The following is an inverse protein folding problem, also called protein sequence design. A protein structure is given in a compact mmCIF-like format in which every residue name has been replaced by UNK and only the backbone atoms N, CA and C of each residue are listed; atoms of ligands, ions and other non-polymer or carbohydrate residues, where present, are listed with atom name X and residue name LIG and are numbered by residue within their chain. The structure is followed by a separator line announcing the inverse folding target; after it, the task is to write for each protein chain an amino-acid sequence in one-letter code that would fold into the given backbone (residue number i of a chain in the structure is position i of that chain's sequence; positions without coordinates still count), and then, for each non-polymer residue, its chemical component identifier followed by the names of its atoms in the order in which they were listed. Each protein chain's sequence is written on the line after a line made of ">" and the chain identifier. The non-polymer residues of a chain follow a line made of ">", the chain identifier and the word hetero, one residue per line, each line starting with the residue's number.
data_IF_861954168439
#
_entry.id   IF_861954168439
#
_cell.length_a   1.000
_cell.length_b   1.000
_cell.length_c   1.000
_cell.angle_alpha   90.00
_cell.angle_beta   90.00
_cell.angle_gamma   90.00
#
_symmetry.space_group_name_H-M   'P 1'
#
loop_
_entity.id
_entity.type
_entity.pdbx_description
1 polymer ?
#
# COMPACT_ATOMS: atom_id res chain seq x y z
N UNK A 1 -3.68 -25.71 -21.36
CA UNK A 1 -3.11 -26.25 -19.38
C UNK A 1 -2.14 -26.59 -19.57
N UNK A 2 -1.47 -26.62 -18.52
CA UNK A 2 -1.00 -27.36 -17.10
C UNK A 2 -0.46 -27.03 -15.74
N UNK A 3 -0.08 -25.80 -16.03
CA UNK A 3 0.90 -25.60 -14.52
C UNK A 3 0.10 -24.17 -14.39
N UNK A 4 -0.62 -23.69 -13.55
CA UNK A 4 -0.96 -22.34 -12.95
C UNK A 4 0.36 -21.21 -12.37
N UNK A 5 1.79 -21.95 -12.06
CA UNK A 5 2.66 -21.78 -11.92
C UNK A 5 3.45 -20.87 -12.76
N UNK A 6 3.08 -21.79 -14.11
CA UNK A 6 4.34 -21.42 -15.55
C UNK A 6 3.04 -20.21 -15.95
N UNK A 7 1.76 -20.22 -16.07
CA UNK A 7 0.91 -19.19 -15.95
C UNK A 7 1.42 -17.63 -15.48
N UNK A 8 1.59 -17.90 -14.27
CA UNK A 8 1.82 -16.60 -12.86
C UNK A 8 2.90 -15.94 -13.72
N UNK A 9 4.40 -16.89 -13.64
CA UNK A 9 5.44 -16.53 -14.24
C UNK A 9 5.60 -15.59 -15.86
N UNK A 10 5.04 -16.09 -16.68
CA UNK A 10 4.76 -15.79 -17.87
C UNK A 10 4.37 -14.30 -17.68
N UNK A 11 2.81 -13.93 -16.73
CA UNK A 11 2.30 -12.79 -16.79
C UNK A 11 3.21 -11.59 -15.95
N UNK A 12 3.97 -12.58 -14.77
CA UNK A 12 4.81 -11.56 -14.20
C UNK A 12 5.75 -10.82 -14.99
N UNK A 13 6.95 -11.75 -15.64
CA UNK A 13 7.56 -11.35 -16.96
C UNK A 13 7.40 -10.37 -17.79
N UNK A 14 5.89 -10.55 -18.53
CA UNK A 14 5.22 -9.86 -19.06
C UNK A 14 4.99 -8.29 -18.58
N UNK A 15 4.45 -8.28 -17.10
CA UNK A 15 4.46 -6.80 -16.01
C UNK A 15 5.80 -6.73 -16.45
N UNK A 16 6.68 -7.15 -15.84
CA UNK A 16 8.15 -6.53 -15.09
C UNK A 16 8.39 -5.94 -16.24
N UNK A 17 8.51 -6.69 -17.55
CA UNK A 17 9.17 -6.40 -18.81
C UNK A 17 8.65 -4.60 -19.44
N UNK A 18 7.25 -5.18 -19.28
CA UNK A 18 6.48 -3.25 -19.56
C UNK A 18 6.80 -1.91 -18.51
N UNK A 19 6.70 -2.25 -17.41
CA UNK A 19 6.98 -1.56 -16.39
C UNK A 19 8.93 -0.89 -16.58
N UNK A 20 9.07 -2.30 -16.46
CA UNK A 20 11.33 -1.19 -17.03
C UNK A 20 10.66 -0.44 -18.48
N UNK A 21 10.20 -0.79 -19.28
CA UNK A 21 9.79 -0.16 -21.09
C UNK A 21 9.54 1.45 -20.01
N UNK A 22 7.97 1.26 -19.04
CA UNK A 22 6.98 2.09 -19.21
C UNK A 22 8.05 3.38 -18.35
N UNK A 23 9.19 2.82 -17.21
CA UNK A 23 10.04 3.77 -16.49
C UNK A 23 11.32 4.44 -17.52
N UNK A 24 11.17 4.30 -18.78
CA UNK A 24 11.97 4.88 -19.33
C UNK A 24 11.55 6.42 -19.64
N UNK A 25 10.24 6.01 -20.42
CA UNK A 25 9.18 7.53 -20.51
C UNK A 25 8.96 8.21 -19.14
N UNK A 26 9.40 7.92 -18.40
CA UNK A 26 9.21 8.22 -16.99
C UNK A 26 10.18 9.20 -16.40
N UNK A 27 11.48 8.72 -16.77
CA UNK A 27 12.51 9.37 -16.90
C UNK A 27 13.13 10.81 -17.67
N UNK A 28 12.57 10.26 -18.86
CA UNK A 28 12.65 10.79 -19.87
C UNK A 28 11.66 12.13 -19.37
N UNK A 29 10.30 11.87 -19.30
CA UNK A 29 9.65 13.16 -18.78
C UNK A 29 10.42 13.84 -17.66
N UNK A 30 10.66 13.13 -16.64
CA UNK A 30 11.57 13.33 -15.04
C UNK A 30 12.69 14.57 -15.14
N UNK A 31 13.51 14.18 -16.79
CA UNK A 31 14.65 14.86 -16.56
C UNK A 31 14.47 16.12 -17.75
N UNK A 32 13.16 16.15 -18.04
CA UNK A 32 12.96 17.16 -19.42
C UNK A 32 12.51 18.74 -18.59
N UNK A 33 12.39 17.65 -17.23
CA UNK A 33 11.70 19.52 -16.15
C UNK A 33 9.87 19.41 -16.96
N UNK A 34 9.86 18.78 -17.89
CA UNK A 34 8.15 18.52 -17.68
C UNK A 34 6.91 18.44 -16.93
N UNK A 35 7.87 17.58 -16.14
CA UNK A 35 6.78 17.11 -14.65
C UNK A 35 6.25 18.00 -13.81
N UNK A 36 7.50 19.30 -13.59
CA UNK A 36 6.94 20.59 -12.74
C UNK A 36 6.17 21.71 -13.43
N UNK A 37 5.97 21.18 -14.90
CA UNK A 37 4.44 22.26 -15.66
C UNK A 37 3.40 21.41 -15.29
N UNK A 38 3.35 20.18 -15.69
CA UNK A 38 2.32 19.17 -15.11
C UNK A 38 1.76 19.34 -13.22
N UNK A 39 2.66 19.27 -12.74
CA UNK A 39 2.54 19.00 -11.18
C UNK A 39 1.99 20.47 -10.89
N UNK A 40 2.42 21.64 -11.90
CA UNK A 40 1.84 22.93 -11.24
C UNK A 40 -0.02 22.89 -11.54
N UNK A 41 -0.30 22.16 -12.92
CA UNK A 41 -1.37 21.92 -13.39
C UNK A 41 -2.55 21.39 -12.17
N UNK A 42 -1.93 20.51 -11.46
CA UNK A 42 -2.18 19.66 -10.23
C UNK A 42 -2.02 20.29 -8.59
N UNK A 43 -3.07 21.17 -8.98
CA UNK A 43 -3.53 21.75 -7.58
C UNK A 43 -3.46 20.92 -6.13
N UNK A 44 -3.27 21.33 -5.47
CA UNK A 44 -4.08 20.26 -4.20
C UNK A 44 -5.41 19.97 -4.02
N UNK A 45 -6.35 21.09 -4.27
CA UNK A 45 -7.82 20.58 -4.65
C UNK A 45 -8.07 19.84 -5.54
N UNK A 46 -7.36 19.20 -6.82
CA UNK A 46 -7.34 18.00 -7.68
C UNK A 46 -6.44 17.16 -7.17
N UNK A 47 -5.28 17.16 -6.73
CA UNK A 47 -4.73 15.67 -6.44
C UNK A 47 -5.35 14.99 -5.14
N UNK A 48 -5.84 15.70 -3.94
CA UNK A 48 -6.42 15.15 -3.00
C UNK A 48 -7.29 13.94 -3.05
N UNK A 49 -8.03 14.61 -3.99
CA UNK A 49 -9.15 13.02 -4.88
C UNK A 49 -9.08 12.73 -5.37
N UNK A 50 -7.68 12.72 -6.10
CA UNK A 50 -7.01 11.95 -7.64
C UNK A 50 -6.44 10.92 -6.40
N UNK A 51 -5.89 10.81 -5.46
CA UNK A 51 -5.15 10.30 -4.13
C UNK A 51 -6.14 9.52 -3.39
N UNK A 52 -6.76 9.91 -2.97
CA UNK A 52 -7.82 9.68 -1.86
C UNK A 52 -8.65 8.48 -2.84
N UNK A 53 -9.43 8.82 -4.18
CA UNK A 53 -9.86 7.59 -5.04
C UNK A 53 -9.17 6.29 -5.06
N UNK A 54 -7.83 6.78 -5.74
CA UNK A 54 -6.99 5.74 -5.88
C UNK A 54 -6.23 5.11 -4.57
N UNK A 55 -6.51 5.43 -3.39
CA UNK A 55 -6.37 4.87 -2.24
C UNK A 55 -7.70 3.71 -1.73
N UNK A 56 -8.84 4.52 -2.07
CA UNK A 56 -10.35 3.80 -2.23
C UNK A 56 -10.38 2.58 -2.91
N UNK A 57 -9.72 2.82 -4.31
CA UNK A 57 -9.80 1.66 -5.18
C UNK A 57 -9.49 0.43 -4.76
N UNK A 58 -7.80 0.52 -3.85
CA UNK A 58 -7.22 -0.50 -3.46
C UNK A 58 -7.81 -1.04 -2.07
N UNK A 59 -8.73 -0.38 -1.36
CA UNK A 59 -9.71 -1.27 -0.31
C UNK A 59 -10.89 -2.31 -1.12
N UNK A 60 -10.93 -1.73 -1.83
CA UNK A 60 -11.93 -2.79 -2.87
C UNK A 60 -11.27 -4.17 -3.14
N UNK A 61 -9.76 -4.18 -3.40
CA UNK A 61 -9.27 -5.26 -3.67
C UNK A 61 -8.52 -5.72 -2.43
N UNK A 62 -8.33 -5.41 -1.80
CA UNK A 62 -7.78 -5.55 -0.25
C UNK A 62 -9.00 -6.66 1.26
N UNK A 63 -10.08 -5.47 1.05
CA UNK A 63 -11.01 -6.42 2.17
C UNK A 63 -11.89 -7.52 1.75
N UNK A 64 -11.51 -7.91 0.64
CA UNK A 64 -12.28 -8.90 0.19
C UNK A 64 -11.77 -10.19 0.46
N UNK A 65 -10.01 -9.78 0.47
CA UNK A 65 -8.64 -10.81 0.87
C UNK A 65 -9.04 -11.00 2.51
N UNK A 66 -9.11 -9.59 3.25
CA UNK A 66 -9.23 -9.57 5.24
C UNK A 66 -10.38 -10.37 5.14
N UNK A 67 -11.48 -10.11 4.34
CA UNK A 67 -12.89 -11.13 4.61
C UNK A 67 -13.03 -12.61 4.26
N UNK A 68 -11.87 -12.95 3.71
CA UNK A 68 -11.97 -14.49 3.77
C UNK A 68 -11.16 -15.24 4.59
N UNK A 69 -10.60 -14.76 5.43
CA UNK A 69 -10.04 -15.03 6.92
C UNK A 69 -10.24 -14.04 8.18
N UNK A 70 -11.59 -13.87 8.18
CA UNK A 70 -11.82 -12.59 9.45
C UNK A 70 -11.51 -12.55 10.63
N UNK A 71 -11.67 -13.64 11.22
CA UNK A 71 -10.86 -14.13 12.73
C UNK A 71 -9.34 -13.65 12.73
N UNK A 72 -8.12 -13.76 11.32
CA UNK A 72 -6.99 -13.15 11.36
C UNK A 72 -7.13 -11.20 11.15
N UNK A 73 -8.00 -11.21 9.93
CA UNK A 73 -8.16 -9.75 9.63
C UNK A 73 -8.85 -9.00 10.61
N UNK A 74 -9.78 -9.26 11.41
CA UNK A 74 -10.04 -7.90 12.49
C UNK A 74 -9.37 -7.84 13.46
N UNK A 75 -8.60 -8.64 13.97
CA UNK A 75 -7.58 -8.71 14.73
C UNK A 75 -6.36 -7.38 14.48
N UNK A 76 -5.85 -7.87 12.96
CA UNK A 76 -5.09 -6.80 12.27
C UNK A 76 -5.45 -5.71 12.17
N UNK A 77 -6.85 -5.38 11.69
CA UNK A 77 -7.59 -3.56 11.51
C UNK A 77 -7.54 -3.63 13.32
N UNK A 78 -8.36 -3.73 13.93
CA UNK A 78 -7.68 -3.51 15.46
C UNK A 78 -6.76 -2.94 15.79
N UNK A 79 -5.38 -3.89 15.91
CA UNK A 79 -4.22 -3.64 16.06
C UNK A 79 -3.36 -2.40 15.88
N UNK A 80 -3.80 -2.57 14.41
CA UNK A 80 -3.18 -1.41 13.17
C UNK A 80 -3.54 0.16 13.75
N UNK A 81 -4.89 0.03 14.27
CA UNK A 81 -5.65 1.23 14.49
C UNK A 81 -5.13 1.56 16.10
N UNK A 82 -5.05 0.85 17.14
CA UNK A 82 -3.94 0.68 18.29
C UNK A 82 -2.69 1.49 18.04
N UNK A 83 -1.92 0.69 17.20
CA UNK A 83 -0.62 1.33 17.20
C UNK A 83 -0.59 2.47 16.45
N UNK A 84 -1.48 2.73 15.58
CA UNK A 84 -1.28 4.08 14.55
C UNK A 84 -1.97 5.21 15.04
N UNK A 85 -3.32 4.90 15.61
CA UNK A 85 -4.18 6.05 16.15
C UNK A 85 -4.14 6.17 17.26
N UNK A 86 -4.12 5.20 18.20
CA UNK A 86 -4.49 5.28 19.48
C UNK A 86 -3.23 5.43 20.43
N UNK A 87 -2.23 4.95 20.14
CA UNK A 87 -0.30 5.13 21.03
C UNK A 87 -0.07 6.23 20.75
N UNK A 88 0.22 7.15 19.25
CA UNK A 88 0.84 8.77 19.19
C UNK A 88 -0.17 9.31 19.68
N UNK A 89 -1.08 8.98 19.93
CA UNK A 89 -2.51 9.90 20.48
C UNK A 89 -2.18 10.35 22.10
N UNK A 90 -2.30 9.08 22.92
CA UNK A 90 -1.78 8.96 24.17
C UNK A 90 -0.55 9.24 24.62
N UNK A 91 0.73 9.02 23.37
CA UNK A 91 2.15 9.56 24.13
C UNK A 91 2.28 11.00 23.14
N UNK A 92 2.54 11.98 24.34
CA UNK A 92 2.60 13.29 24.29
C UNK A 92 4.53 13.51 23.24
N UNK A 93 5.29 12.71 23.60
CA UNK A 93 6.44 12.82 23.27
C UNK A 93 7.57 12.06 22.46
N UNK A 94 6.87 11.36 21.89
CA UNK A 94 7.32 10.06 21.00
C UNK A 94 6.46 9.58 19.44
N UNK A 95 5.80 10.80 19.25
CA UNK A 95 5.08 10.22 17.75
C UNK A 95 5.63 9.96 16.61
N UNK A 96 7.15 10.75 16.52
CA UNK A 96 7.54 10.00 14.52
C UNK A 96 8.14 8.17 14.94
N UNK A 97 8.46 7.90 15.86
CA UNK A 97 8.99 6.53 15.94
C UNK A 97 7.62 5.42 15.74
N UNK A 98 6.71 5.69 16.67
CA UNK A 98 5.36 4.95 16.74
C UNK A 98 4.90 4.78 15.70
N UNK A 99 4.14 5.93 14.50
CA UNK A 99 3.50 5.95 13.51
C UNK A 99 4.41 5.27 12.64
N UNK A 100 5.73 5.52 12.19
CA UNK A 100 6.31 4.67 11.14
C UNK A 100 6.49 3.29 11.39
N UNK A 101 7.04 2.83 12.16
CA UNK A 101 6.74 1.36 12.61
C UNK A 101 5.47 0.36 13.58
N UNK A 102 4.42 1.45 13.16
CA UNK A 102 2.92 0.82 13.67
C UNK A 102 2.13 -0.24 12.70
N UNK A 103 2.59 -0.53 11.44
CA UNK A 103 2.25 -1.20 10.29
C UNK A 103 3.36 -2.58 10.29
N UNK A 104 4.56 -2.29 10.80
CA UNK A 104 5.32 -3.34 10.59
C UNK A 104 4.87 -4.42 12.00
N UNK A 105 4.95 -3.20 13.05
CA UNK A 105 4.60 -3.94 14.70
C UNK A 105 3.43 -5.00 14.52
N UNK A 106 2.18 -4.48 13.92
CA UNK A 106 1.29 -4.94 13.67
C UNK A 106 0.84 -6.42 12.96
N UNK A 107 1.69 -6.31 11.73
CA UNK A 107 1.93 -7.32 10.93
C UNK A 107 2.82 -8.16 11.71
N UNK A 108 3.30 -8.16 12.57
CA UNK A 108 4.51 -9.13 13.31
C UNK A 108 3.46 -10.05 14.32
N UNK A 109 3.08 -9.11 14.82
CA UNK A 109 1.67 -10.05 15.71
C UNK A 109 0.80 -10.37 15.46
N UNK A 110 0.30 -10.30 14.53
CA UNK A 110 -0.93 -11.06 13.70
C UNK A 110 -0.35 -12.00 13.28
N UNK A 111 0.91 -11.87 12.50
CA UNK A 111 1.56 -13.31 12.39
C UNK A 111 2.02 -14.06 13.14
N UNK A 112 2.32 -13.91 14.12
CA UNK A 112 2.25 -14.82 15.44
C UNK A 112 1.07 -15.50 15.95
N UNK A 113 0.17 -14.31 16.06
CA UNK A 113 -1.49 -14.70 16.40
C UNK A 113 -1.50 -15.78 15.29
N UNK A 114 -1.83 -15.90 14.37
CA UNK A 114 -2.16 -16.78 13.34
C UNK A 114 -0.82 -17.89 13.10
N UNK A 115 -0.18 -17.70 14.04
CA UNK A 115 0.75 -19.25 13.91
C UNK A 115 0.20 -19.89 14.99
N UNK A 116 -0.49 -19.62 16.12
CA UNK A 116 -1.10 -20.16 17.50
C UNK A 116 -2.24 -20.83 17.00
N UNK A 117 -2.96 -20.08 16.28
CA UNK A 117 -4.84 -20.67 15.85
C UNK A 117 -4.45 -21.83 14.69
#
# INVERSE_FOLDING_TARGET
>A
ILDPQEKFKRIMRGIQGALIVASILQIVVGFSGLWRNVVRLLSPLSAVPLVALAGFGLYELGFPLLAKCIEIGLPELILLLIFSQYIPHLMRGERHVFHRFAVIFSVVIVWIYAHFL
#
